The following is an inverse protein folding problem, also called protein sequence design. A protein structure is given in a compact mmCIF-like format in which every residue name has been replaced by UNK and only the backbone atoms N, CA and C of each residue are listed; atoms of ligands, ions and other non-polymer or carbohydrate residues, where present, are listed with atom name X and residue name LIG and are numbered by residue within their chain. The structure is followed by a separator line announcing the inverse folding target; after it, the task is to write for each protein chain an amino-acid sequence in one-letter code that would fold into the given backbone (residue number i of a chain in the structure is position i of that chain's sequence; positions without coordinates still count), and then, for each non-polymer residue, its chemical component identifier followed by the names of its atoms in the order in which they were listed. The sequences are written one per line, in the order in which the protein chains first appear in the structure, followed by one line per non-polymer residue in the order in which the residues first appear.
data_IF_195625218588
#
_entry.id   IF_195625218588
#
_cell.length_a   1.000
_cell.length_b   1.000
_cell.length_c   1.000
_cell.angle_alpha   90.00
_cell.angle_beta   90.00
_cell.angle_gamma   90.00
#
_symmetry.space_group_name_H-M   'P 1'
#
loop_
_entity.id
_entity.type
_entity.pdbx_description
1 polymer ?
#
# COMPACT_ATOMS: atom_id res chain seq x y z
N UNK A 1 15.13 -2.61 12.76
CA UNK A 1 14.32 -3.54 12.11
C UNK A 1 14.13 -3.66 11.03
N UNK A 2 12.38 -2.38 11.10
CA UNK A 2 12.37 -1.63 10.26
C UNK A 2 12.75 -1.51 9.05
N UNK A 3 13.41 -0.37 9.37
CA UNK A 3 14.69 0.47 8.77
C UNK A 3 15.52 -0.55 7.21
N UNK A 4 15.80 -1.79 7.87
CA UNK A 4 16.60 -2.23 6.85
C UNK A 4 15.70 -3.79 6.04
N UNK A 5 13.82 -3.26 6.62
CA UNK A 5 12.88 -4.13 5.77
C UNK A 5 12.44 -2.64 4.62
N UNK A 6 12.50 -1.93 4.76
CA UNK A 6 12.02 -0.97 3.79
C UNK A 6 13.02 -0.52 2.69
N UNK A 7 14.12 -0.87 2.69
CA UNK A 7 15.19 -0.94 1.92
C UNK A 7 14.49 -2.11 0.52
N UNK A 8 14.20 -3.00 1.37
CA UNK A 8 13.51 -4.41 -0.02
C UNK A 8 12.36 -3.76 -0.42
N UNK A 9 11.68 -3.03 -0.16
CA UNK A 9 10.34 -2.29 -0.03
C UNK A 9 10.30 -1.72 -1.68
N UNK A 10 11.77 -0.33 -0.95
CA UNK A 10 11.63 0.66 -1.96
C UNK A 10 12.43 -0.02 -3.19
N UNK A 11 12.82 -1.06 -3.53
CA UNK A 11 13.65 -2.00 -4.49
C UNK A 11 12.62 -2.36 -5.62
N UNK A 12 11.72 -2.96 -4.70
CA UNK A 12 10.05 -3.78 -5.15
C UNK A 12 9.42 -2.38 -6.25
N UNK A 13 9.14 -1.74 -5.29
CA UNK A 13 8.45 -0.67 -5.61
C UNK A 13 9.19 0.24 -7.22
N UNK A 14 10.27 0.48 -7.02
CA UNK A 14 11.37 0.80 -8.39
C UNK A 14 11.51 -0.12 -9.23
N UNK A 15 11.26 -1.32 -9.06
CA UNK A 15 11.27 -2.15 -10.03
C UNK A 15 10.12 -2.63 -10.72
N UNK A 16 8.82 -2.40 -9.67
CA UNK A 16 7.45 -2.49 -10.67
C UNK A 16 7.45 -0.99 -11.29
N UNK A 17 7.46 -0.30 -10.94
CA UNK A 17 7.66 1.25 -11.87
C UNK A 17 8.19 1.23 -12.94
N UNK A 18 9.45 0.73 -12.68
CA UNK A 18 10.41 0.31 -14.35
C UNK A 18 9.88 -0.63 -15.14
N UNK A 19 9.02 -1.65 -14.79
CA UNK A 19 8.38 -2.32 -15.45
C UNK A 19 6.36 -1.70 -16.23
N UNK A 20 6.34 -0.63 -16.05
CA UNK A 20 5.43 0.49 -16.10
C UNK A 20 4.18 0.20 -15.18
N UNK A 21 3.96 -0.25 -14.07
CA UNK A 21 2.72 -0.13 -12.88
C UNK A 21 2.99 1.40 -12.34
N UNK A 22 1.85 1.72 -12.56
CA UNK A 22 1.57 3.14 -11.92
C UNK A 22 0.62 3.75 -10.45
N UNK A 23 0.87 4.35 -9.93
CA UNK A 23 0.45 4.33 -9.01
C UNK A 23 -1.34 4.37 -9.17
N UNK A 24 -2.29 4.34 -8.29
CA UNK A 24 -3.69 3.78 -8.67
C UNK A 24 -4.23 3.51 -9.95
N UNK A 25 -3.94 2.96 -10.31
CA UNK A 25 -4.22 2.29 -11.68
C UNK A 25 -4.26 0.62 -11.44
N UNK A 26 -2.37 0.17 -11.50
CA UNK A 26 -2.18 -1.46 -11.14
C UNK A 26 -1.50 -1.41 -10.05
N UNK A 27 -1.33 -0.19 -9.64
CA UNK A 27 -0.02 -0.15 -8.05
C UNK A 27 -0.40 0.52 -7.22
N UNK A 28 -0.56 -0.08 -5.83
CA UNK A 28 -1.14 0.89 -4.98
C UNK A 28 -0.26 0.20 -3.40
N UNK A 29 0.45 1.54 -2.50
CA UNK A 29 1.15 0.36 -1.52
C UNK A 29 1.08 1.76 -0.34
N UNK A 30 0.81 1.74 0.82
CA UNK A 30 0.61 2.17 2.04
C UNK A 30 1.95 1.92 3.22
N UNK A 31 2.31 2.82 3.38
CA UNK A 31 3.35 2.88 4.60
C UNK A 31 2.63 2.64 6.00
N UNK A 32 2.46 2.64 7.05
CA UNK A 32 2.35 2.92 7.92
C UNK A 32 3.56 3.14 9.39
N UNK A 33 4.25 4.00 9.35
CA UNK A 33 5.20 4.22 10.50
C UNK A 33 4.61 3.71 11.45
N UNK A 34 5.68 3.13 12.27
CA UNK A 34 5.12 2.95 14.19
C UNK A 34 4.53 1.39 14.17
N UNK A 35 4.04 1.38 12.95
CA UNK A 35 2.36 -0.28 13.09
C UNK A 35 3.13 -1.52 13.55
N UNK A 36 2.87 -1.70 14.72
CA UNK A 36 3.40 -3.10 15.19
C UNK A 36 2.54 -4.45 13.99
N UNK A 37 3.41 -5.21 14.19
CA UNK A 37 3.19 -6.76 13.86
C UNK A 37 2.16 -7.47 14.50
N UNK A 38 1.09 -6.40 15.25
CA UNK A 38 -0.19 -7.18 15.59
C UNK A 38 -1.34 -6.85 14.79
N UNK A 39 -2.92 -7.81 15.00
CA UNK A 39 -3.88 -7.42 14.60
C UNK A 39 -4.47 -6.17 14.65
N UNK A 40 -3.98 -5.58 15.80
CA UNK A 40 -5.00 -4.28 15.92
C UNK A 40 -4.48 -3.51 14.84
N UNK A 41 -3.35 -3.59 14.59
CA UNK A 41 -2.63 -2.80 13.43
C UNK A 41 -3.10 -2.91 12.19
N UNK A 42 -3.29 -3.95 12.22
CA UNK A 42 -3.25 -4.96 10.33
C UNK A 42 -4.87 -4.12 10.13
N UNK A 43 -5.98 -4.61 11.53
CA UNK A 43 -6.89 -3.94 10.83
C UNK A 43 -7.46 -2.71 10.34
N UNK A 44 -6.54 -1.73 11.04
CA UNK A 44 -6.60 -0.30 10.80
C UNK A 44 -6.64 -0.43 9.22
N UNK A 45 -6.26 -1.48 8.37
CA UNK A 45 -5.85 -1.13 6.97
C UNK A 45 -5.91 -2.26 5.86
N UNK A 46 -5.80 -3.68 6.13
CA UNK A 46 -6.59 -4.89 5.76
C UNK A 46 -7.63 -4.14 4.60
N UNK A 47 -8.46 -3.29 4.85
CA UNK A 47 -9.34 -3.01 3.79
C UNK A 47 -8.84 -1.95 2.59
N UNK A 48 -8.04 -1.63 2.47
CA UNK A 48 -6.97 -0.87 1.89
C UNK A 48 -7.18 -1.84 0.57
N UNK A 49 -6.33 -2.89 0.30
CA UNK A 49 -6.34 -3.66 -0.89
C UNK A 49 -7.47 -4.38 -1.45
N UNK A 50 -8.50 -4.70 -0.59
CA UNK A 50 -9.97 -4.55 -0.97
C UNK A 50 -10.70 -3.96 -1.69
N UNK A 51 -10.42 -2.21 -1.50
CA UNK A 51 -10.98 -1.23 -2.22
C UNK A 51 -9.93 -1.32 -3.41
N UNK A 52 -8.57 -1.03 -3.25
CA UNK A 52 -7.58 -0.97 -4.32
C UNK A 52 -8.31 -2.09 -5.62
N UNK A 53 -8.65 -3.52 -5.06
CA UNK A 53 -9.11 -4.45 -5.85
C UNK A 53 -10.47 -4.30 -6.91
N UNK A 54 -11.53 -4.45 -5.85
CA UNK A 54 -13.40 -4.23 -5.78
C UNK A 54 -13.85 -3.28 -6.03
N UNK A 55 -13.60 -1.96 -5.20
CA UNK A 55 -13.76 -0.52 -4.97
C UNK A 55 -14.46 -0.37 -6.08
N UNK A 56 -15.45 0.91 -6.45
CA UNK A 56 -15.62 1.86 -7.14
C UNK A 56 -15.09 2.72 -6.99
N UNK A 57 -14.78 3.87 -8.31
CA UNK A 57 -14.01 5.06 -8.38
C UNK A 57 -14.25 5.99 -7.58
N UNK A 58 -15.10 6.23 -6.46
CA UNK A 58 -15.89 6.65 -5.08
C UNK A 58 -14.69 6.11 -4.14
N UNK A 59 -14.61 5.09 -4.18
CA UNK A 59 -13.98 4.39 -3.46
C UNK A 59 -12.18 4.65 -3.06
N UNK A 60 -11.95 4.40 -4.53
CA UNK A 60 -10.89 4.55 -4.90
C UNK A 60 -9.90 6.36 -4.23
N UNK A 61 -10.71 6.93 -4.13
CA UNK A 61 -10.38 8.55 -3.60
C UNK A 61 -10.55 8.43 -2.48
N UNK A 62 -11.36 8.17 -1.84
CA UNK A 62 -11.41 7.72 -0.30
C UNK A 62 -9.74 7.16 0.27
N UNK A 63 -9.29 6.16 -0.55
CA UNK A 63 -8.13 5.39 0.11
C UNK A 63 -7.10 6.28 0.01
N UNK A 64 -6.95 7.59 -1.04
CA UNK A 64 -6.10 8.21 -1.16
C UNK A 64 -5.52 9.47 -0.34
N UNK A 65 -7.01 9.99 0.29
CA UNK A 65 -6.92 10.87 1.64
C UNK A 65 -6.48 10.39 2.69
N UNK A 66 -6.54 9.43 2.82
CA UNK A 66 -6.66 8.82 4.15
C UNK A 66 -5.23 8.21 4.46
#
# INVERSE_FOLDING_TARGET
MEDSLQTGIDAMLSALKEKGYSKGDDLYYYNAPGAKHFESDWTQRIWRPLVFMFGNRNSFQYIQEK
#
